data_IF_712122708900
#
_entry.id   IF_712122708900
#
_cell.length_a   1.000
_cell.length_b   1.000
_cell.length_c   1.000
_cell.angle_alpha   90.00
_cell.angle_beta   90.00
_cell.angle_gamma   90.00
#
_symmetry.space_group_name_H-M   'P 1'
#
loop_
_entity.id
_entity.type
_entity.pdbx_description
1 polymer ?
#
# COMPACT_ATOMS: atom_id res chain seq x y z
N UNK A 1 7.52 -54.66 11.94
CA UNK A 1 7.80 -53.70 11.15
C UNK A 1 7.01 -52.05 10.74
N UNK A 2 6.69 -51.59 12.20
CA UNK A 2 6.26 -50.81 12.29
C UNK A 2 6.40 -49.58 13.01
N UNK A 3 7.50 -48.74 13.50
CA UNK A 3 7.60 -48.49 14.46
C UNK A 3 8.37 -47.15 14.31
N UNK A 4 9.29 -47.02 13.21
CA UNK A 4 10.62 -45.62 13.19
C UNK A 4 10.85 -44.89 11.94
N UNK A 5 9.11 -44.89 11.56
CA UNK A 5 8.75 -43.30 10.55
C UNK A 5 8.01 -42.43 11.39
N UNK A 6 8.70 -42.05 12.66
CA UNK A 6 7.75 -40.82 13.48
C UNK A 6 9.15 -39.84 13.81
N UNK A 7 10.08 -40.14 13.32
CA UNK A 7 11.39 -39.62 14.34
C UNK A 7 12.04 -38.58 12.92
N UNK A 8 11.26 -38.09 11.85
CA UNK A 8 12.39 -37.41 11.12
C UNK A 8 11.79 -36.50 10.36
N UNK A 9 10.76 -35.03 11.13
CA UNK A 9 10.03 -34.24 10.61
C UNK A 9 10.50 -32.78 11.70
N UNK A 10 10.76 -33.01 12.85
CA UNK A 10 11.33 -31.86 14.19
C UNK A 10 12.92 -30.90 13.31
N UNK A 11 13.60 -31.31 12.47
CA UNK A 11 14.72 -30.99 11.80
C UNK A 11 14.97 -29.84 11.03
N UNK A 12 13.72 -29.08 10.47
CA UNK A 12 13.40 -27.87 9.46
C UNK A 12 13.62 -26.66 9.86
N UNK A 13 14.41 -25.89 11.16
CA UNK A 13 14.20 -25.41 12.49
C UNK A 13 16.16 -24.92 12.56
N UNK A 14 17.00 -25.59 11.53
CA UNK A 14 18.24 -25.03 11.68
C UNK A 14 18.76 -24.88 10.07
N UNK A 15 17.99 -23.98 9.77
CA UNK A 15 18.42 -22.66 8.06
C UNK A 15 18.83 -21.49 9.14
N UNK A 16 19.70 -21.88 9.81
CA UNK A 16 20.37 -19.95 10.36
C UNK A 16 21.51 -20.03 8.94
N UNK A 17 21.23 -18.90 7.91
CA UNK A 17 22.21 -18.57 6.94
C UNK A 17 21.63 -16.66 6.70
N UNK A 18 21.95 -15.79 7.69
CA UNK A 18 22.93 -14.75 7.79
C UNK A 18 22.16 -13.48 6.73
N UNK A 19 21.96 -12.58 7.89
CA UNK A 19 21.90 -11.38 7.47
C UNK A 19 21.15 -10.22 8.97
N UNK A 20 22.22 -10.26 9.56
CA UNK A 20 21.41 -9.41 11.19
C UNK A 20 21.80 -8.04 10.65
N UNK A 21 20.91 -7.08 11.25
CA UNK A 21 20.85 -5.43 12.20
C UNK A 21 19.81 -5.32 12.37
N UNK A 22 19.52 -5.41 13.57
CA UNK A 22 19.77 -4.31 14.78
C UNK A 22 18.77 -3.04 14.99
N UNK A 23 17.84 -3.04 16.41
CA UNK A 23 17.26 -1.82 16.56
C UNK A 23 18.41 -0.55 16.91
N UNK A 24 19.05 0.03 15.92
CA UNK A 24 19.47 1.62 16.25
C UNK A 24 18.54 2.71 17.26
N UNK A 25 18.78 2.72 18.79
CA UNK A 25 18.51 4.06 19.25
C UNK A 25 20.16 4.73 19.10
N UNK A 26 20.05 6.10 18.98
CA UNK A 26 20.07 7.15 19.93
C UNK A 26 21.05 8.33 18.80
N UNK A 27 20.89 10.03 19.16
CA UNK A 27 20.11 10.49 20.19
C UNK A 27 20.32 11.91 19.28
N UNK A 28 19.17 13.02 19.82
CA UNK A 28 19.02 14.35 20.02
C UNK A 28 19.53 15.31 18.36
N UNK A 29 18.55 16.81 18.65
CA UNK A 29 18.48 17.77 18.95
C UNK A 29 17.04 18.23 19.07
N UNK A 30 15.77 18.97 19.89
CA UNK A 30 15.56 19.94 19.84
C UNK A 30 16.00 21.40 19.76
N UNK A 31 15.89 22.18 18.74
CA UNK A 31 15.41 23.71 19.23
C UNK A 31 13.77 24.35 18.34
N UNK A 32 13.46 25.16 19.76
CA UNK A 32 12.27 25.89 19.00
C UNK A 32 12.61 26.92 17.71
N UNK A 33 11.68 26.85 17.25
CA UNK A 33 11.57 28.47 16.93
C UNK A 33 10.20 28.33 16.14
N UNK A 34 9.49 29.53 16.84
CA UNK A 34 8.55 30.15 16.53
C UNK A 34 9.01 31.23 15.66
N UNK A 35 8.05 31.46 14.37
CA UNK A 35 7.27 32.70 14.00
C UNK A 35 5.64 32.79 12.62
N UNK A 36 5.14 33.76 13.20
CA UNK A 36 4.03 34.06 12.59
C UNK A 36 4.26 34.65 11.62
N UNK A 37 3.19 34.67 10.26
CA UNK A 37 3.11 35.65 9.59
C UNK A 37 3.71 35.86 8.18
N UNK A 38 2.75 35.50 7.17
CA UNK A 38 2.07 36.39 6.35
C UNK A 38 1.41 36.01 4.94
N UNK A 39 -0.27 35.89 5.17
CA UNK A 39 -0.87 35.78 4.13
C UNK A 39 -0.71 37.16 3.27
N UNK A 40 -0.40 37.03 1.91
CA UNK A 40 -0.94 37.69 0.96
C UNK A 40 -0.88 36.78 -0.27
N UNK A 41 -2.08 37.11 -1.33
CA UNK A 41 -2.77 36.56 -2.25
C UNK A 41 -2.07 37.67 -3.05
N UNK A 42 -0.84 36.80 -4.32
CA UNK A 42 -0.84 37.35 -5.52
C UNK A 42 -0.45 36.38 -6.42
N UNK A 43 -0.94 36.61 -7.41
CA UNK A 43 -0.75 35.47 -8.50
C UNK A 43 0.46 35.55 -9.28
N UNK A 44 0.99 34.43 -9.27
CA UNK A 44 2.57 34.44 -9.63
C UNK A 44 2.15 32.93 -10.48
N UNK A 45 1.80 32.97 -11.84
CA UNK A 45 1.75 32.06 -13.09
C UNK A 45 3.31 31.67 -13.08
N UNK A 46 3.83 30.38 -12.17
CA UNK A 46 4.59 29.52 -12.14
C UNK A 46 5.01 28.34 -12.80
N UNK A 47 5.75 28.20 -13.93
CA UNK A 47 5.98 27.39 -14.55
C UNK A 47 6.64 26.15 -14.29
N UNK A 48 5.77 25.60 -12.97
CA UNK A 48 5.81 24.17 -12.72
C UNK A 48 5.37 23.33 -13.27
N UNK A 49 5.58 22.93 -14.68
CA UNK A 49 5.95 22.29 -15.39
C UNK A 49 6.60 21.34 -15.32
N UNK A 50 6.09 19.83 -15.18
CA UNK A 50 7.05 18.54 -15.38
C UNK A 50 7.53 17.15 -14.46
N UNK A 51 7.02 17.52 -13.11
CA UNK A 51 7.78 16.32 -12.35
C UNK A 51 6.46 15.22 -11.99
N UNK A 52 4.88 16.27 -11.83
CA UNK A 52 4.14 15.12 -11.89
C UNK A 52 3.42 14.88 -12.96
N UNK A 53 3.57 15.30 -14.28
CA UNK A 53 3.30 14.86 -15.87
C UNK A 53 2.72 13.30 -16.10
N UNK A 54 3.98 12.46 -14.85
CA UNK A 54 3.92 10.59 -15.12
C UNK A 54 3.56 10.03 -14.49
N UNK A 55 3.36 10.69 -12.73
CA UNK A 55 2.78 9.93 -11.99
C UNK A 55 1.51 10.05 -12.11
N UNK A 56 1.11 8.83 -12.46
CA UNK A 56 -0.53 7.81 -12.52
C UNK A 56 -1.10 7.80 -11.27
N UNK A 57 -2.39 8.25 -11.09
CA UNK A 57 -3.42 7.70 -10.36
C UNK A 57 -4.50 6.86 -10.87
N UNK A 58 -4.96 5.65 -10.12
CA UNK A 58 -5.67 4.82 -10.47
C UNK A 58 -6.89 4.51 -9.24
N UNK A 59 -7.97 4.64 -9.87
CA UNK A 59 -9.00 4.24 -8.49
C UNK A 59 -9.58 2.65 -8.94
N UNK A 60 -10.07 1.93 -8.25
CA UNK A 60 -9.88 0.65 -8.58
C UNK A 60 -11.47 0.84 -7.71
N UNK A 61 -12.80 0.17 -8.25
CA UNK A 61 -14.15 0.27 -7.29
C UNK A 61 -14.38 -1.43 -7.85
N UNK A 62 -14.60 -1.85 -6.93
CA UNK A 62 -14.97 -3.11 -6.85
C UNK A 62 -16.56 -3.29 -5.98
N UNK A 63 -17.01 -4.63 -7.17
CA UNK A 63 -18.65 -5.55 -5.92
C UNK A 63 -17.95 -6.34 -5.45
N UNK A 64 -19.08 -6.77 -4.38
CA UNK A 64 -18.76 -8.42 -3.84
C UNK A 64 -20.18 -8.66 -3.42
N UNK A 65 -19.72 -9.88 -2.70
CA UNK A 65 -20.57 -10.40 -1.98
C UNK A 65 -20.10 -10.81 -0.43
N UNK A 66 -20.70 -10.82 0.94
CA UNK A 66 -20.59 -11.16 1.95
C UNK A 66 -20.52 -12.15 2.52
N UNK A 67 -20.07 -12.72 3.57
CA UNK A 67 -20.41 -13.78 3.90
C UNK A 67 -22.10 -14.42 4.24
N UNK A 68 -22.75 -12.90 4.43
CA UNK A 68 -23.68 -13.20 4.87
C UNK A 68 -24.63 -13.21 3.53
N UNK A 69 -24.21 -13.02 2.47
CA UNK A 69 -24.84 -12.74 1.19
C UNK A 69 -25.84 -11.83 0.41
N UNK A 70 -24.92 -10.26 1.86
CA UNK A 70 -25.35 -9.44 1.15
C UNK A 70 -23.95 -8.68 0.17
N UNK A 71 -24.95 -7.58 -0.35
CA UNK A 71 -23.73 -7.16 -1.56
C UNK A 71 -22.56 -6.50 -0.86
N UNK A 72 -21.62 -6.11 -0.99
CA UNK A 72 -20.76 -4.96 -0.85
C UNK A 72 -19.86 -4.46 -1.65
N UNK A 73 -19.55 -2.83 -1.77
CA UNK A 73 -18.93 -2.01 -2.26
C UNK A 73 -17.47 -1.49 -1.98
N UNK A 74 -16.14 -1.71 -2.32
CA UNK A 74 -14.77 -1.09 -1.71
C UNK A 74 -14.51 -0.49 -3.04
N UNK A 75 -13.84 0.37 -2.43
CA UNK A 75 -13.13 1.66 -3.15
C UNK A 75 -11.59 1.35 -2.90
N UNK A 76 -10.42 1.10 -4.24
CA UNK A 76 -9.12 1.05 -3.74
C UNK A 76 -8.31 2.53 -4.58
N UNK A 77 -7.00 2.76 -3.94
CA UNK A 77 -6.53 3.97 -4.17
C UNK A 77 -5.35 3.72 -4.59
N UNK A 78 -4.50 3.48 -5.68
CA UNK A 78 -3.28 3.59 -6.10
C UNK A 78 -2.82 4.82 -6.71
N UNK A 79 -1.62 5.08 -6.31
CA UNK A 79 -0.49 5.86 -7.22
C UNK A 79 0.17 5.46 -7.24
N UNK A 80 1.33 5.96 -8.22
CA UNK A 80 2.95 5.97 -8.94
C UNK A 80 3.40 7.05 -8.95
N UNK A 81 4.66 6.86 -8.53
CA UNK A 81 5.39 8.28 -9.19
C UNK A 81 6.19 8.31 -10.46
N UNK A 82 6.94 9.26 -11.00
CA UNK A 82 7.68 9.63 -12.48
C UNK A 82 7.20 9.05 -13.34
N UNK A 83 7.39 7.72 -12.77
CA UNK A 83 8.22 6.30 -13.92
C UNK A 83 7.20 5.38 -13.99
N UNK A 84 5.98 5.62 -12.91
CA UNK A 84 4.56 4.34 -13.20
C UNK A 84 4.25 4.46 -14.04
N UNK A 85 3.15 3.57 -15.01
CA UNK A 85 2.12 3.74 -15.58
C UNK A 85 1.01 3.40 -15.03
N UNK A 86 -0.05 3.66 -15.19
CA UNK A 86 -1.56 3.18 -15.20
C UNK A 86 -1.69 1.86 -14.70
N UNK A 87 -1.11 0.48 -15.36
CA UNK A 87 -0.96 -0.69 -15.11
C UNK A 87 -0.19 -0.87 -13.75
N UNK A 88 0.88 -0.09 -13.08
CA UNK A 88 1.18 -0.04 -11.36
C UNK A 88 0.20 0.15 -10.57
N UNK A 89 -0.53 1.88 -10.77
CA UNK A 89 -1.15 2.12 -10.21
C UNK A 89 -2.57 1.47 -10.14
N UNK A 90 -3.15 1.00 -10.86
CA UNK A 90 -4.21 0.20 -11.05
C UNK A 90 -3.97 -0.81 -9.98
N UNK A 91 -3.13 -1.93 -10.15
CA UNK A 91 -2.65 -2.54 -9.35
C UNK A 91 -2.46 -2.39 -7.51
N UNK A 92 -1.71 -1.27 -7.62
CA UNK A 92 -1.84 -1.15 -6.50
C UNK A 92 -3.41 -0.36 -5.96
N UNK A 93 -3.60 0.08 -6.58
CA UNK A 93 -5.56 0.52 -6.21
C UNK A 93 -6.50 -1.20 -6.04
N UNK A 94 -5.86 -1.90 -6.44
CA UNK A 94 -6.42 -3.36 -6.47
C UNK A 94 -6.07 -3.88 -5.36
N UNK A 95 -4.77 -3.92 -5.07
CA UNK A 95 -4.32 -4.40 -3.66
C UNK A 95 -4.77 -3.98 -2.28
N UNK A 96 -5.20 -2.46 -2.39
CA UNK A 96 -5.72 -1.23 -1.63
C UNK A 96 -7.43 -2.09 -1.43
N UNK A 97 -7.81 -2.32 -2.49
CA UNK A 97 -9.03 -2.62 -2.64
C UNK A 97 -9.68 -4.09 -1.95
N UNK A 98 -8.53 -4.77 -1.95
CA UNK A 98 -8.42 -6.74 -1.74
C UNK A 98 -8.23 -6.30 -0.42
N UNK A 99 -7.67 -5.73 0.79
CA UNK A 99 -7.35 -5.36 1.75
C UNK A 99 -8.48 -4.81 2.67
N UNK A 100 -9.17 -3.98 1.87
CA UNK A 100 -10.51 -3.23 2.67
C UNK A 100 -11.15 -4.88 2.41
N UNK A 101 -11.36 -5.07 1.57
CA UNK A 101 -12.54 -6.02 1.38
C UNK A 101 -12.52 -6.85 2.41
N UNK A 102 -11.32 -7.75 2.26
CA UNK A 102 -10.48 -8.98 3.88
C UNK A 102 -11.21 -8.24 4.63
N UNK A 103 -10.70 -7.29 5.14
CA UNK A 103 -10.76 -6.29 6.21
C UNK A 103 -13.11 -6.18 6.37
N UNK A 104 -13.66 -6.06 5.87
CA UNK A 104 -15.24 -6.25 5.74
C UNK A 104 -15.32 -7.64 5.79
N UNK A 105 -15.19 -8.73 5.67
CA UNK A 105 -15.38 -10.13 5.25
C UNK A 105 -16.02 -10.56 3.65
N UNK A 106 -15.78 -9.40 2.73
CA UNK A 106 -16.29 -8.88 1.72
C UNK A 106 -15.53 -9.82 0.74
N UNK A 107 -16.07 -10.87 -0.39
CA UNK A 107 -15.33 -11.43 -1.27
C UNK A 107 -15.81 -10.49 -3.16
N UNK A 108 -14.97 -10.11 -3.54
CA UNK A 108 -14.63 -9.49 -4.53
C UNK A 108 -15.23 -10.44 -5.68
N UNK A 109 -16.17 -9.76 -6.79
CA UNK A 109 -16.81 -10.24 -7.82
C UNK A 109 -16.54 -9.60 -8.98
N UNK A 110 -16.55 -8.70 -9.08
CA UNK A 110 -16.44 -7.40 -10.51
C UNK A 110 -15.07 -6.32 -9.29
N UNK A 111 -14.62 -5.87 -10.41
CA UNK A 111 -14.22 -4.20 -10.47
C UNK A 111 -13.87 -3.71 -11.61
N UNK A 112 -13.88 -2.21 -11.77
CA UNK A 112 -13.41 -1.60 -13.05
C UNK A 112 -12.65 -0.50 -12.34
N UNK A 113 -11.06 0.06 -12.95
CA UNK A 113 -9.97 0.53 -12.55
C UNK A 113 -10.52 1.85 -14.06
N UNK A 114 -9.99 2.89 -13.01
CA UNK A 114 -9.87 4.00 -14.18
C UNK A 114 -9.11 4.57 -13.15
N UNK A 115 -8.10 5.10 -14.54
CA UNK A 115 -6.79 5.75 -14.78
C UNK A 115 -6.98 7.78 -14.21
N UNK A 116 -5.82 8.19 -13.82
CA UNK A 116 -5.89 9.54 -14.30
C UNK A 116 -4.25 10.02 -13.95
#
# INVERSE_FOLDING_TARGET
MKRHVMLLAVLGILGFGGAGCGPGEEPRETPSGETTEQVPGEETSSEENNVEQFARNCKTTCSGITASGGTCGVVGFGSTTFLGGCKKACRFARQDADAKAASYGCQLTQCSDACG
#
